data_IF_297190712153
#
_entry.id   IF_297190712153
#
_cell.length_a   1.000
_cell.length_b   1.000
_cell.length_c   1.000
_cell.angle_alpha   90.00
_cell.angle_beta   90.00
_cell.angle_gamma   90.00
#
_symmetry.space_group_name_H-M   'P 1'
#
loop_
_entity.id
_entity.type
_entity.pdbx_description
1 polymer ?
#
# COMPACT_ATOMS: atom_id res chain seq x y z
N UNK A 1 -18.32 -3.29 32.11
CA UNK A 1 -18.68 -4.30 32.11
C UNK A 1 -18.20 -5.42 31.11
N UNK A 2 -17.63 -6.27 31.70
CA UNK A 2 -17.07 -7.14 30.63
C UNK A 2 -18.11 -8.44 29.65
N UNK A 3 -17.35 -8.75 28.73
CA UNK A 3 -18.37 -9.04 27.87
C UNK A 3 -18.09 -10.25 28.12
N UNK A 4 -19.24 -11.19 28.15
CA UNK A 4 -19.47 -13.07 28.20
C UNK A 4 -18.74 -13.62 27.33
N UNK A 5 -18.29 -14.60 27.43
CA UNK A 5 -17.51 -15.77 26.44
C UNK A 5 -18.59 -15.95 25.23
N UNK A 6 -19.79 -15.93 25.64
CA UNK A 6 -21.28 -16.44 24.94
C UNK A 6 -21.48 -15.32 23.28
N UNK A 7 -21.10 -13.89 24.09
CA UNK A 7 -21.33 -12.59 23.33
C UNK A 7 -20.47 -12.35 22.15
N UNK A 8 -18.96 -12.89 23.02
CA UNK A 8 -17.58 -12.66 22.08
C UNK A 8 -18.02 -13.68 21.02
N UNK A 9 -18.49 -15.01 21.04
CA UNK A 9 -18.49 -16.20 19.83
C UNK A 9 -19.59 -15.32 19.14
N UNK A 10 -20.40 -14.91 19.26
CA UNK A 10 -21.13 -14.36 18.52
C UNK A 10 -21.07 -13.32 17.76
N UNK A 11 -20.27 -12.46 18.63
CA UNK A 11 -19.81 -10.99 17.52
C UNK A 11 -19.09 -11.37 16.60
N UNK A 12 -17.50 -12.31 17.06
CA UNK A 12 -16.80 -12.68 16.18
C UNK A 12 -17.76 -13.54 15.15
N UNK A 13 -18.80 -14.44 15.57
CA UNK A 13 -19.18 -14.93 14.12
C UNK A 13 -19.94 -13.80 13.11
N UNK A 14 -20.49 -12.50 13.54
CA UNK A 14 -21.22 -11.87 12.87
C UNK A 14 -20.09 -11.03 11.97
N UNK A 15 -19.05 -10.66 12.70
CA UNK A 15 -17.61 -10.77 11.47
C UNK A 15 -16.87 -11.40 10.82
N UNK A 16 -17.51 -12.58 10.74
CA UNK A 16 -17.01 -13.35 10.14
C UNK A 16 -15.31 -13.98 10.52
N UNK A 17 -14.90 -13.40 11.59
CA UNK A 17 -13.55 -13.76 12.30
C UNK A 17 -13.44 -15.30 13.22
N UNK A 18 -14.32 -16.60 13.12
CA UNK A 18 -14.51 -17.08 13.32
C UNK A 18 -13.20 -17.85 13.40
N UNK A 19 -12.41 -19.06 14.46
CA UNK A 19 -11.70 -19.86 14.14
C UNK A 19 -12.21 -21.30 14.16
N UNK A 20 -11.65 -22.40 13.34
CA UNK A 20 -12.27 -23.64 13.03
C UNK A 20 -12.53 -24.32 14.47
N UNK A 21 -12.45 -24.01 15.42
CA UNK A 21 -12.91 -24.50 17.06
C UNK A 21 -14.11 -23.87 17.51
N UNK A 22 -14.02 -22.47 17.15
CA UNK A 22 -15.10 -21.50 17.55
C UNK A 22 -16.27 -21.69 16.49
N UNK A 23 -16.21 -22.03 15.27
CA UNK A 23 -17.64 -22.53 14.43
C UNK A 23 -18.23 -23.90 14.90
N UNK A 24 -17.74 -24.71 15.34
CA UNK A 24 -18.30 -25.91 16.49
C UNK A 24 -18.71 -25.80 17.53
N UNK A 25 -18.07 -24.42 18.22
CA UNK A 25 -19.00 -23.62 19.35
C UNK A 25 -20.03 -23.36 19.12
N UNK A 26 -19.80 -21.96 18.13
CA UNK A 26 -20.66 -21.35 17.40
C UNK A 26 -22.44 -22.21 16.67
N UNK A 27 -22.03 -23.81 16.61
CA UNK A 27 -23.05 -24.61 16.04
C UNK A 27 -23.73 -25.14 17.39
N UNK A 28 -22.65 -25.60 18.01
CA UNK A 28 -23.80 -26.00 19.58
C UNK A 28 -24.50 -24.80 20.04
N UNK A 29 -23.86 -23.61 20.11
CA UNK A 29 -24.52 -22.05 20.84
C UNK A 29 -25.51 -22.03 20.26
N UNK A 30 -26.16 -21.86 18.73
CA UNK A 30 -27.07 -21.74 17.94
C UNK A 30 -28.07 -22.98 17.71
N UNK A 31 -27.47 -24.01 18.36
CA UNK A 31 -28.72 -25.24 18.42
C UNK A 31 -29.07 -25.27 19.68
N UNK A 32 -28.28 -24.89 20.84
CA UNK A 32 -28.92 -24.96 22.09
C UNK A 32 -29.68 -23.44 22.15
N UNK A 33 -29.25 -22.28 21.93
CA UNK A 33 -29.99 -21.07 22.09
C UNK A 33 -29.95 -19.89 20.86
N UNK A 34 -31.05 -20.53 20.09
CA UNK A 34 -30.86 -19.92 18.27
C UNK A 34 -31.61 -18.52 18.61
N UNK A 35 -32.52 -17.90 20.07
CA UNK A 35 -33.14 -16.77 19.89
C UNK A 35 -31.93 -15.65 20.66
N UNK A 36 -30.93 -16.15 21.51
CA UNK A 36 -30.34 -14.91 21.90
C UNK A 36 -29.37 -15.07 20.39
N UNK A 37 -28.55 -15.88 19.39
CA UNK A 37 -28.11 -15.70 18.05
C UNK A 37 -28.59 -14.81 17.48
N UNK A 38 -30.14 -14.83 17.41
CA UNK A 38 -30.60 -14.00 16.29
C UNK A 38 -30.95 -12.99 16.89
N UNK A 39 -30.74 -12.36 18.21
CA UNK A 39 -31.38 -11.22 18.77
C UNK A 39 -30.29 -10.29 18.58
N UNK A 40 -28.87 -11.26 19.04
CA UNK A 40 -27.53 -10.69 19.09
C UNK A 40 -27.49 -9.97 17.24
N UNK A 41 -28.07 -10.66 16.61
CA UNK A 41 -27.88 -10.84 14.79
C UNK A 41 -28.47 -9.37 14.99
N UNK A 42 -29.83 -9.78 15.11
CA UNK A 42 -30.95 -8.59 14.81
C UNK A 42 -30.59 -7.26 14.85
N UNK A 43 -29.76 -6.79 16.77
CA UNK A 43 -29.02 -5.71 17.15
C UNK A 43 -27.63 -5.16 16.15
N UNK A 44 -27.14 -5.98 15.28
CA UNK A 44 -25.58 -6.26 14.73
C UNK A 44 -26.35 -5.30 13.05
N UNK A 45 -27.38 -5.83 13.08
CA UNK A 45 -28.19 -5.25 11.70
C UNK A 45 -28.50 -3.77 11.78
N UNK A 46 -29.38 -3.97 12.91
CA UNK A 46 -30.06 -2.69 13.15
C UNK A 46 -28.61 -1.28 13.04
N UNK A 47 -27.79 -1.75 13.72
CA UNK A 47 -26.91 -0.69 14.17
C UNK A 47 -26.10 -0.34 12.38
N UNK A 48 -25.90 -1.69 11.72
CA UNK A 48 -25.17 -1.25 10.05
C UNK A 48 -26.31 -0.68 9.57
N UNK A 49 -27.72 -0.71 9.81
CA UNK A 49 -28.41 0.13 8.61
C UNK A 49 -28.62 1.54 9.45
N UNK A 50 -28.36 1.27 10.26
CA UNK A 50 -28.37 3.47 11.01
C UNK A 50 -27.20 3.69 10.36
N UNK A 51 -25.79 3.24 10.48
CA UNK A 51 -25.01 3.43 9.82
C UNK A 51 -24.48 3.89 8.49
N UNK A 52 -25.64 3.03 7.86
CA UNK A 52 -25.35 3.15 6.29
C UNK A 52 -26.71 3.84 6.50
N UNK A 53 -27.67 4.40 6.71
CA UNK A 53 -28.65 5.25 6.78
C UNK A 53 -27.95 6.90 6.32
N UNK A 54 -27.19 6.79 7.89
CA UNK A 54 -26.40 8.30 7.91
C UNK A 54 -25.10 8.83 6.74
N UNK A 55 -25.16 7.72 6.61
CA UNK A 55 -23.69 7.42 5.23
C UNK A 55 -24.25 8.32 4.09
N UNK A 56 -23.92 9.42 3.61
CA UNK A 56 -24.27 10.14 2.01
C UNK A 56 -22.95 9.14 1.28
N UNK A 57 -23.73 8.37 0.85
CA UNK A 57 -22.89 7.20 -0.55
C UNK A 57 -23.05 8.32 -1.75
N UNK A 58 -23.96 9.50 -1.76
CA UNK A 58 -23.14 10.09 -3.24
C UNK A 58 -22.37 11.05 -3.60
N UNK A 59 -21.38 11.10 -2.90
CA UNK A 59 -20.15 11.05 -2.67
C UNK A 59 -19.08 10.79 -3.79
N UNK A 60 -19.00 10.64 -5.01
CA UNK A 60 -18.03 9.99 -5.63
C UNK A 60 -16.68 9.85 -4.82
N UNK A 61 -16.17 8.55 -4.85
CA UNK A 61 -14.70 8.28 -4.16
C UNK A 61 -13.54 8.97 -4.93
N UNK A 62 -13.14 9.76 -4.74
CA UNK A 62 -11.84 10.42 -5.11
C UNK A 62 -11.06 9.57 -5.48
N UNK A 63 -10.79 9.38 -7.17
CA UNK A 63 -9.46 8.95 -7.17
C UNK A 63 -10.16 7.00 -8.01
N UNK A 64 -11.61 6.52 -7.50
CA UNK A 64 -12.27 5.48 -7.30
C UNK A 64 -11.72 4.56 -8.45
N UNK A 65 -11.09 4.92 -9.87
CA UNK A 65 -10.14 3.96 -10.61
C UNK A 65 -8.84 3.55 -10.13
N UNK A 66 -8.41 3.93 -8.95
CA UNK A 66 -7.12 3.47 -8.72
C UNK A 66 -7.67 2.59 -7.63
N UNK A 67 -8.50 3.19 -7.07
CA UNK A 67 -8.94 1.74 -5.88
C UNK A 67 -9.49 0.38 -6.87
N UNK A 68 -10.22 0.50 -7.55
CA UNK A 68 -10.70 -0.17 -8.59
C UNK A 68 -9.46 -1.34 -9.14
N UNK A 69 -8.11 -0.76 -9.15
CA UNK A 69 -6.93 -0.94 -9.87
C UNK A 69 -6.43 -1.72 -8.69
N UNK A 70 -6.25 -1.35 -8.02
CA UNK A 70 -5.54 -1.67 -6.80
C UNK A 70 -6.42 -2.91 -6.13
N UNK A 71 -7.69 -3.58 -6.02
CA UNK A 71 -8.76 -4.20 -5.53
C UNK A 71 -8.19 -5.27 -6.78
N UNK A 72 -8.44 -4.73 -8.14
CA UNK A 72 -8.54 -6.10 -8.90
C UNK A 72 -7.16 -6.91 -9.01
N UNK A 73 -5.67 -5.78 -8.76
CA UNK A 73 -4.24 -6.40 -8.72
C UNK A 73 -4.43 -7.02 -7.50
N UNK A 74 -4.75 -7.28 -6.20
CA UNK A 74 -5.11 -7.19 -5.12
C UNK A 74 -5.75 -9.05 -5.45
N UNK A 75 -6.69 -9.22 -5.95
CA UNK A 75 -7.62 -10.06 -6.78
C UNK A 75 -6.92 -11.09 -7.36
N UNK A 76 -6.27 -10.31 -8.32
CA UNK A 76 -5.19 -11.33 -9.71
C UNK A 76 -4.60 -12.16 -8.69
N UNK A 77 -3.37 -11.31 -7.75
CA UNK A 77 -2.39 -11.92 -6.89
C UNK A 77 -3.01 -13.27 -5.91
N UNK A 78 -3.94 -13.06 -5.21
CA UNK A 78 -4.92 -13.98 -4.45
C UNK A 78 -4.54 -15.26 -5.00
N UNK A 79 -5.51 -15.08 -6.35
CA UNK A 79 -6.12 -16.19 -7.18
C UNK A 79 -4.50 -16.76 -7.63
N UNK A 80 -3.62 -16.10 -8.05
CA UNK A 80 -2.38 -16.61 -8.62
C UNK A 80 -2.12 -17.43 -6.85
N UNK A 81 -1.67 -17.03 -5.93
CA UNK A 81 -1.02 -17.78 -4.62
C UNK A 81 -2.04 -19.17 -4.62
N UNK A 82 -3.19 -18.93 -4.68
CA UNK A 82 -4.02 -20.50 -4.58
C UNK A 82 -3.50 -21.30 -5.13
N UNK A 83 -2.88 -21.15 -6.62
CA UNK A 83 -2.58 -22.18 -7.38
C UNK A 83 -0.86 -22.17 -6.96
N UNK A 84 -0.65 -21.62 -6.55
CA UNK A 84 0.94 -22.13 -6.45
C UNK A 84 1.61 -23.01 -4.63
N UNK A 85 0.55 -23.24 -3.68
CA UNK A 85 0.92 -24.07 -2.53
C UNK A 85 1.31 -25.72 -2.84
N UNK A 86 2.32 -25.96 -3.87
CA UNK A 86 2.72 -27.27 -3.29
C UNK A 86 4.38 -27.05 -3.54
N UNK A 87 5.34 -26.69 -2.78
CA UNK A 87 6.82 -27.63 -2.61
C UNK A 87 7.76 -26.50 -1.85
N UNK A 88 7.91 -25.29 -1.61
CA UNK A 88 8.48 -24.76 -1.05
C UNK A 88 9.15 -24.37 0.38
N UNK A 89 8.12 -24.67 1.36
CA UNK A 89 8.33 -23.78 2.61
C UNK A 89 9.15 -24.83 3.43
N UNK A 90 9.52 -26.16 2.98
CA UNK A 90 10.23 -27.06 4.01
C UNK A 90 11.90 -26.49 3.99
N UNK A 91 12.31 -25.89 3.12
CA UNK A 91 13.61 -25.03 3.22
C UNK A 91 13.72 -23.98 4.41
N UNK A 92 12.91 -22.97 4.53
CA UNK A 92 13.51 -22.26 4.88
C UNK A 92 13.66 -22.05 6.55
N UNK A 93 13.44 -22.89 7.17
CA UNK A 93 12.99 -22.98 8.62
C UNK A 93 14.23 -23.76 9.54
N UNK A 94 15.59 -24.02 8.77
CA UNK A 94 16.66 -24.56 9.05
C UNK A 94 17.55 -23.48 9.38
N UNK A 95 17.56 -22.04 9.70
CA UNK A 95 18.23 -21.38 9.75
C UNK A 95 17.86 -20.61 11.15
N UNK A 96 16.74 -20.93 11.68
CA UNK A 96 16.20 -20.28 13.00
C UNK A 96 17.20 -20.83 14.45
N UNK A 97 17.56 -21.86 13.93
CA UNK A 97 17.99 -22.81 15.21
C UNK A 97 20.15 -22.12 15.94
N UNK A 98 19.85 -21.10 15.33
CA UNK A 98 20.91 -20.34 16.12
C UNK A 98 20.86 -19.89 18.04
N UNK A 99 21.41 -19.90 18.44
CA UNK A 99 21.26 -19.31 19.84
C UNK A 99 21.90 -17.87 20.39
N UNK A 100 21.89 -17.21 19.24
CA UNK A 100 23.42 -15.86 19.48
C UNK A 100 22.30 -14.73 19.33
N UNK A 101 21.32 -14.44 18.71
CA UNK A 101 20.71 -13.29 18.16
C UNK A 101 19.65 -12.37 18.82
N UNK A 102 19.42 -13.02 20.05
CA UNK A 102 17.91 -12.13 20.76
C UNK A 102 18.99 -10.98 21.70
N UNK A 103 20.05 -10.33 21.58
CA UNK A 103 20.54 -9.40 22.37
C UNK A 103 20.67 -8.31 21.95
N UNK A 104 20.43 -8.52 20.27
CA UNK A 104 20.53 -7.16 19.71
C UNK A 104 19.29 -6.29 18.98
N UNK A 105 18.00 -6.92 19.31
CA UNK A 105 16.91 -6.39 18.58
C UNK A 105 15.93 -5.81 19.84
N UNK A 106 16.50 -5.84 21.28
CA UNK A 106 16.08 -4.56 22.11
C UNK A 106 16.32 -2.85 21.61
N UNK A 107 17.87 -2.89 21.32
CA UNK A 107 18.21 -1.57 21.14
C UNK A 107 17.42 -0.71 19.84
N UNK A 108 17.21 -1.58 18.93
CA UNK A 108 16.23 -0.93 18.03
C UNK A 108 14.92 -0.30 17.99
N UNK A 109 14.60 -1.17 19.12
CA UNK A 109 12.94 -1.01 19.10
C UNK A 109 12.73 0.86 20.01
N UNK A 110 13.87 1.16 21.11
CA UNK A 110 14.27 2.38 21.75
C UNK A 110 14.10 3.45 20.87
N UNK A 111 15.18 3.07 19.36
CA UNK A 111 15.50 4.35 18.55
C UNK A 111 14.18 4.47 17.75
N UNK A 112 13.58 3.86 17.45
CA UNK A 112 12.22 4.07 16.60
C UNK A 112 11.13 4.80 17.83
N UNK A 113 11.01 4.94 18.32
CA UNK A 113 10.59 5.49 19.44
C UNK A 113 10.32 7.08 19.92
N UNK A 114 11.97 7.02 20.06
CA UNK A 114 12.30 8.53 20.06
C UNK A 114 12.28 9.08 18.84
N UNK A 115 12.53 8.99 17.43
CA UNK A 115 12.19 9.18 16.18
C UNK A 115 10.90 9.69 16.54
N UNK A 116 10.15 9.75 16.58
CA UNK A 116 8.63 10.10 16.32
C UNK A 116 7.41 11.09 16.81
N UNK A 117 8.76 12.01 17.96
CA UNK A 117 8.18 12.90 18.61
C UNK A 117 7.98 14.20 17.84
N UNK A 118 8.56 14.38 16.41
CA UNK A 118 8.36 15.60 15.76
C UNK A 118 7.21 15.48 14.44
N UNK A 119 6.02 14.82 14.50
CA UNK A 119 5.27 15.33 13.37
C UNK A 119 4.32 16.65 14.09
N UNK A 120 4.83 17.81 13.95
CA UNK A 120 3.48 18.67 13.81
C UNK A 120 2.84 18.61 12.04
N UNK A 121 1.47 18.66 12.19
CA UNK A 121 0.56 18.48 11.46
C UNK A 121 0.61 19.77 10.54
N UNK A 122 1.71 19.88 9.50
CA UNK A 122 0.77 21.21 8.78
C UNK A 122 0.94 20.14 6.94
N UNK A 123 0.01 20.49 6.24
CA UNK A 123 -0.97 20.29 5.71
C UNK A 123 -0.59 21.07 4.46
N UNK A 124 1.21 20.77 3.99
CA UNK A 124 1.42 21.33 2.85
C UNK A 124 2.79 20.32 2.56
N UNK A 125 3.10 19.78 1.06
CA UNK A 125 4.22 19.34 0.79
C UNK A 125 5.59 19.67 1.30
N UNK A 126 6.28 19.19 2.19
CA UNK A 126 7.23 19.44 2.53
C UNK A 126 8.60 19.06 1.67
N UNK A 127 9.28 19.98 1.06
CA UNK A 127 10.64 19.17 0.76
C UNK A 127 11.70 18.88 1.81
N UNK A 128 11.97 17.69 1.83
CA UNK A 128 12.82 16.85 2.65
C UNK A 128 14.31 17.48 2.01
N UNK A 129 14.29 17.48 0.97
CA UNK A 129 15.73 17.41 0.21
C UNK A 129 16.25 17.33 -0.77
N UNK A 130 16.87 17.98 -1.98
CA UNK A 130 17.05 18.74 -3.02
C UNK A 130 18.84 18.70 -3.41
N UNK A 131 19.06 17.94 -4.68
CA UNK A 131 20.34 17.47 -4.93
C UNK A 131 20.21 17.78 -6.47
N UNK A 132 20.84 18.50 -6.60
CA UNK A 132 21.71 18.77 -8.49
C UNK A 132 22.91 17.54 -8.72
N UNK A 133 22.70 16.91 -9.86
CA UNK A 133 23.71 15.66 -9.67
C UNK A 133 24.66 16.29 -10.72
N UNK A 134 24.22 17.98 -11.09
CA UNK A 134 25.01 18.86 -12.19
C UNK A 134 25.57 19.98 -11.66
N UNK A 135 27.29 19.89 -10.92
CA UNK A 135 27.68 20.88 -10.37
C UNK A 135 27.44 22.21 -10.93
N UNK A 136 27.10 22.77 -12.46
CA UNK A 136 26.56 24.01 -13.15
C UNK A 136 25.30 24.23 -13.00
N UNK A 137 24.20 23.39 -12.45
CA UNK A 137 23.22 23.75 -11.78
C UNK A 137 22.84 23.76 -9.95
N UNK A 138 22.29 25.11 -10.08
CA UNK A 138 21.64 25.51 -8.72
C UNK A 138 20.50 25.43 -7.96
N UNK A 139 20.18 25.00 -7.38
CA UNK A 139 18.94 25.13 -6.65
C UNK A 139 18.76 26.29 -6.18
N UNK A 140 17.67 26.78 -6.60
CA UNK A 140 17.55 28.40 -5.62
C UNK A 140 16.04 28.50 -4.87
N UNK A 141 15.16 27.57 -5.19
CA UNK A 141 14.16 27.47 -4.32
C UNK A 141 13.54 25.51 -4.25
N UNK A 142 13.28 25.70 -3.62
CA UNK A 142 11.94 24.02 -3.88
C UNK A 142 10.85 23.86 -2.36
N UNK A 143 9.70 24.04 -2.75
CA UNK A 143 8.07 24.67 -1.96
C UNK A 143 7.01 24.50 -2.66
N UNK A 144 5.79 24.23 -1.93
CA UNK A 144 4.63 24.47 -2.34
C UNK A 144 4.47 25.84 -2.71
N UNK A 145 3.89 25.98 -4.15
CA UNK A 145 3.31 27.36 -4.66
C UNK A 145 2.29 26.99 -4.71
N UNK A 146 1.25 28.35 -3.99
CA UNK A 146 -0.27 27.95 -3.58
C UNK A 146 -0.98 28.66 -5.39
N UNK A 147 -0.18 29.26 -6.04
CA UNK A 147 -0.75 30.31 -7.32
C UNK A 147 -0.64 29.06 -8.39
N UNK A 148 0.34 28.12 -8.36
CA UNK A 148 0.69 27.12 -9.04
C UNK A 148 -0.10 25.67 -8.56
N UNK A 149 -0.61 26.03 -7.66
CA UNK A 149 -1.34 24.31 -7.21
C UNK A 149 -0.25 23.47 -7.13
N UNK A 150 1.42 23.55 -6.79
CA UNK A 150 2.35 22.71 -7.10
C UNK A 150 3.25 23.37 -6.15
N UNK A 151 4.03 21.63 -6.11
CA UNK A 151 5.08 21.92 -5.58
C UNK A 151 6.51 22.49 -6.89
N UNK A 152 6.80 23.93 -6.74
CA UNK A 152 8.02 24.19 -7.59
C UNK A 152 9.29 24.11 -6.80
N UNK A 153 10.46 23.58 -7.80
CA UNK A 153 11.69 23.09 -7.96
C UNK A 153 12.21 24.37 -8.62
N UNK A 154 12.61 25.88 -8.29
CA UNK A 154 13.54 26.65 -9.44
C UNK A 154 14.93 26.36 -9.41
N UNK A 155 15.02 26.17 -10.47
CA UNK A 155 16.50 25.65 -11.25
C UNK A 155 17.53 27.32 -11.77
N UNK A 156 18.78 26.93 -11.54
CA UNK A 156 19.48 27.51 -12.28
C UNK A 156 21.07 27.42 -12.40
N UNK A 157 20.93 27.93 -13.51
CA UNK A 157 22.14 27.27 -14.69
C UNK A 157 22.04 26.13 -15.62
N UNK A 158 20.59 25.85 -15.82
CA UNK A 158 20.37 24.84 -17.10
C UNK A 158 20.37 26.00 -18.29
N UNK A 159 21.10 24.96 -19.43
CA UNK A 159 21.10 25.33 -20.87
C UNK A 159 19.26 25.62 -21.71
N UNK A 160 19.41 26.80 -21.88
CA UNK A 160 18.22 27.13 -22.65
C UNK A 160 17.89 26.50 -23.53
N UNK A 161 16.80 25.45 -23.48
CA UNK A 161 16.33 24.86 -24.75
C UNK A 161 15.68 25.35 -25.48
N UNK A 162 16.51 25.41 -26.83
CA UNK A 162 15.57 25.53 -27.89
C UNK A 162 14.23 25.94 -28.40
N UNK A 163 13.90 26.80 -28.96
CA UNK A 163 12.27 27.12 -29.37
C UNK A 163 11.49 25.93 -30.72
N UNK A 164 12.34 25.02 -31.21
CA UNK A 164 12.25 24.48 -31.90
C UNK A 164 12.42 22.98 -31.42
N UNK A 165 12.53 22.92 -30.44
CA UNK A 165 12.91 21.58 -29.32
C UNK A 165 11.26 20.86 -29.37
N UNK A 166 10.79 19.70 -30.12
CA UNK A 166 9.84 18.98 -29.86
C UNK A 166 10.12 18.19 -28.62
N UNK A 167 9.06 17.90 -27.68
CA UNK A 167 9.61 16.98 -26.80
C UNK A 167 8.26 16.16 -26.60
N UNK A 168 7.59 15.91 -28.33
CA UNK A 168 6.78 15.15 -28.34
C UNK A 168 7.42 14.07 -28.65
N UNK A 169 8.25 13.54 -29.27
CA UNK A 169 8.79 12.60 -29.34
C UNK A 169 9.30 11.72 -27.95
N UNK A 170 9.27 12.08 -27.58
CA UNK A 170 9.18 11.06 -25.89
C UNK A 170 8.12 10.97 -24.86
N UNK A 171 7.37 11.30 -26.00
CA UNK A 171 5.95 10.47 -25.09
C UNK A 171 5.31 8.74 -24.91
N UNK A 172 6.20 8.42 -24.00
CA UNK A 172 6.02 7.17 -23.71
C UNK A 172 4.92 6.85 -23.54
N UNK A 173 4.03 5.87 -24.77
CA UNK A 173 2.63 5.49 -24.53
C UNK A 173 2.51 3.78 -24.25
N UNK A 174 3.55 3.16 -23.88
CA UNK A 174 3.34 1.51 -23.43
C UNK A 174 5.21 1.36 -23.32
N UNK A 175 5.31 0.39 -22.43
CA UNK A 175 6.17 -0.18 -21.84
C UNK A 175 6.14 -1.81 -21.55
N UNK A 176 7.39 -2.33 -21.78
CA UNK A 176 7.00 -3.99 -21.66
C UNK A 176 8.44 -4.29 -20.73
N UNK A 177 8.41 -5.42 -20.04
CA UNK A 177 9.37 -6.13 -19.23
C UNK A 177 10.01 -7.96 -20.56
N UNK A 178 10.45 -7.08 -21.53
CA UNK A 178 11.16 -8.31 -21.75
C UNK A 178 12.56 -8.00 -21.78
N UNK A 179 12.68 -9.04 -20.93
CA UNK A 179 14.14 -9.57 -20.20
C UNK A 179 14.08 -9.98 -19.29
N UNK A 180 15.68 -10.75 -18.74
CA UNK A 180 16.12 -11.05 -17.39
C UNK A 180 15.00 -10.18 -16.56
N UNK A 181 15.11 -10.66 -15.24
CA UNK A 181 14.51 -10.13 -13.80
C UNK A 181 15.22 -8.56 -13.78
N UNK A 182 14.74 -7.49 -14.01
CA UNK A 182 15.47 -6.22 -13.61
C UNK A 182 15.79 -5.01 -14.81
N UNK A 183 15.12 -5.52 -16.43
CA UNK A 183 14.91 -4.09 -16.91
C UNK A 183 13.17 -3.94 -17.59
N UNK A 184 13.27 -2.63 -17.48
CA UNK A 184 11.24 -2.31 -18.64
C UNK A 184 12.34 -1.14 -19.37
N UNK A 185 11.49 -1.63 -20.52
CA UNK A 185 11.90 -0.66 -21.70
C UNK A 185 10.64 0.15 -21.97
N UNK A 186 10.92 1.28 -22.52
CA UNK A 186 9.95 2.42 -22.30
C UNK A 186 9.43 2.53 -23.89
N UNK A 187 8.91 2.83 -24.58
CA UNK A 187 8.31 2.93 -25.79
C UNK A 187 7.50 4.37 -26.11
N UNK A 188 8.09 5.09 -27.53
CA UNK A 188 7.00 6.31 -27.83
C UNK A 188 5.90 5.47 -28.87
N UNK A 189 5.40 6.71 -29.46
CA UNK A 189 4.38 6.49 -30.20
C UNK A 189 4.47 5.47 -31.86
N UNK A 190 5.91 5.24 -31.87
CA UNK A 190 6.76 4.58 -32.88
C UNK A 190 6.88 3.29 -32.85
N UNK A 191 6.92 3.23 -31.79
CA UNK A 191 7.27 1.61 -30.98
C UNK A 191 8.85 1.70 -30.81
N UNK A 192 9.32 2.57 -30.90
CA UNK A 192 11.35 2.99 -30.87
C UNK A 192 11.30 3.11 -29.38
N UNK A 193 12.35 2.18 -28.36
CA UNK A 193 12.56 2.19 -27.25
C UNK A 193 13.43 3.55 -26.64
N UNK A 194 12.81 4.26 -25.80
CA UNK A 194 13.09 6.01 -24.96
C UNK A 194 13.93 5.63 -24.34
N UNK A 195 13.44 4.55 -23.20
CA UNK A 195 14.19 4.73 -21.87
C UNK A 195 14.10 3.15 -21.93
N UNK A 196 15.40 2.82 -20.93
CA UNK A 196 15.80 1.60 -20.21
C UNK A 196 15.70 2.09 -18.86
N UNK A 197 14.68 1.05 -18.04
CA UNK A 197 15.11 1.41 -16.72
C UNK A 197 15.35 0.03 -15.71
N UNK A 198 16.37 0.36 -15.41
CA UNK A 198 17.04 -1.21 -15.06
C UNK A 198 16.09 -1.22 -13.15
N UNK A 199 15.65 -2.69 -12.48
CA UNK A 199 14.89 -2.45 -11.45
C UNK A 199 15.51 -3.96 -10.92
N UNK A 200 15.09 -3.68 -9.42
CA UNK A 200 15.44 -5.08 -8.51
C UNK A 200 14.34 -6.41 -8.74
N UNK A 201 14.65 -7.33 -8.27
CA UNK A 201 14.37 -8.77 -8.51
C UNK A 201 12.18 -8.60 -8.08
N UNK A 202 12.34 -7.66 -7.21
CA UNK A 202 10.69 -6.58 -7.41
C UNK A 202 10.42 -6.18 -8.30
N UNK A 203 10.63 -5.69 -9.28
CA UNK A 203 10.61 -4.57 -10.32
C UNK A 203 10.26 -2.80 -9.84
N UNK A 204 11.08 -2.75 -8.64
CA UNK A 204 11.22 -1.28 -8.40
C UNK A 204 12.59 -1.01 -8.92
N UNK A 205 12.78 0.53 -9.48
CA UNK A 205 13.77 1.41 -9.50
C UNK A 205 15.06 1.05 -8.70
N UNK A 206 16.10 0.57 -9.14
CA UNK A 206 17.66 0.59 -8.19
C UNK A 206 18.01 2.02 -8.56
N UNK A 207 18.00 2.28 -6.80
CA UNK A 207 17.89 3.65 -6.67
C UNK A 207 19.47 3.71 -6.01
N UNK A 208 20.62 4.17 -6.67
CA UNK A 208 21.84 4.03 -6.03
C UNK A 208 21.88 5.19 -4.82
#
# INVERSE_FOLDING_TARGET
MSMTKKEELVTRWIDGELNPEQELEFKQLEESDPDFCATFKASAENVRELLCSEFNSNIEVPHGDFFNSQIEKRIRQSNAKESQDSSVLSAAIIWIKSPFTWATASAFCLLLFLSNQNLEQGTGSTVISTYSPDPSVSILSAGYNEEAGATVIKLEGLERIPDDTDFSVNHIVSYDRQGPPGFVHFYNKKDEVVYIMETDEFGLPNVF
#
